data_IF_179605555319
#
_entry.id   IF_179605555319
#
_cell.length_a   1.000
_cell.length_b   1.000
_cell.length_c   1.000
_cell.angle_alpha   90.00
_cell.angle_beta   90.00
_cell.angle_gamma   90.00
#
_symmetry.space_group_name_H-M   'P 1'
#
loop_
_entity.id
_entity.type
_entity.pdbx_description
1 polymer ?
#
# COMPACT_ATOMS: atom_id res chain seq x y z
N UNK A 1 22.51 -11.11 -23.14
CA UNK A 1 23.64 -10.82 -22.56
C UNK A 1 24.25 -9.15 -22.88
N UNK A 2 24.35 -8.87 -24.16
CA UNK A 2 24.38 -7.54 -24.38
C UNK A 2 23.64 -6.27 -24.14
N UNK A 3 22.98 -6.90 -23.49
CA UNK A 3 21.66 -5.58 -22.63
C UNK A 3 22.08 -5.40 -21.63
N UNK A 4 22.70 -6.08 -20.68
CA UNK A 4 23.22 -6.30 -19.36
C UNK A 4 24.92 -5.69 -19.46
N UNK A 5 24.89 -4.56 -18.34
CA UNK A 5 26.30 -3.73 -18.09
C UNK A 5 26.91 -4.38 -16.80
N UNK A 6 26.04 -4.82 -16.20
CA UNK A 6 26.15 -5.42 -14.53
C UNK A 6 25.59 -5.65 -13.84
N UNK A 7 25.95 -6.49 -12.96
CA UNK A 7 25.12 -7.00 -11.69
C UNK A 7 25.28 -6.43 -10.57
N UNK A 8 24.07 -6.70 -9.63
CA UNK A 8 24.04 -5.93 -8.01
C UNK A 8 23.58 -7.12 -7.55
N UNK A 9 24.76 -7.68 -6.37
CA UNK A 9 24.13 -8.95 -5.23
C UNK A 9 23.54 -7.64 -4.35
N UNK A 10 22.29 -8.45 -3.75
CA UNK A 10 21.24 -7.95 -2.49
C UNK A 10 21.14 -8.54 -1.81
N UNK A 11 20.67 -8.14 -0.24
CA UNK A 11 20.29 -9.05 0.47
C UNK A 11 21.19 -9.95 1.18
N UNK A 12 23.03 -9.54 1.36
CA UNK A 12 23.95 -10.35 2.01
C UNK A 12 24.03 -10.12 3.24
N UNK A 13 24.54 -11.18 3.42
CA UNK A 13 24.78 -11.35 5.39
C UNK A 13 26.01 -11.70 5.27
N UNK A 14 27.03 -11.36 6.23
CA UNK A 14 28.06 -11.88 6.71
C UNK A 14 29.45 -10.88 6.29
N UNK A 15 30.56 -11.59 6.23
CA UNK A 15 31.55 -11.11 5.71
C UNK A 15 31.74 -11.34 4.25
N UNK A 16 32.09 -10.05 3.60
CA UNK A 16 32.38 -9.72 2.02
C UNK A 16 33.22 -10.54 1.33
N UNK A 17 34.42 -10.98 2.34
CA UNK A 17 35.49 -11.58 1.94
C UNK A 17 35.05 -12.74 2.18
N UNK A 18 34.13 -13.80 2.49
CA UNK A 18 33.64 -14.89 2.49
C UNK A 18 32.98 -14.96 0.61
N UNK A 19 32.63 -14.20 0.79
CA UNK A 19 31.56 -13.78 -0.82
C UNK A 19 32.27 -13.73 -2.04
N UNK A 20 33.59 -13.10 -2.04
CA UNK A 20 34.34 -12.53 -2.94
C UNK A 20 34.56 -13.52 -4.17
N UNK A 21 35.36 -15.09 -3.28
CA UNK A 21 35.21 -15.88 -4.63
C UNK A 21 34.29 -16.52 -5.50
N UNK A 22 32.72 -16.18 -4.90
CA UNK A 22 31.25 -16.47 -5.73
C UNK A 22 31.38 -15.45 -6.75
N UNK A 23 32.10 -14.19 -5.89
CA UNK A 23 31.58 -13.10 -6.90
C UNK A 23 32.58 -13.51 -8.51
N UNK A 24 33.65 -13.78 -8.09
CA UNK A 24 34.98 -13.42 -9.28
C UNK A 24 34.32 -14.25 -10.27
N UNK A 25 34.19 -15.70 -10.09
CA UNK A 25 33.11 -17.30 -10.60
C UNK A 25 31.98 -16.81 -11.64
N UNK A 26 31.40 -15.90 -10.56
CA UNK A 26 30.32 -15.36 -10.75
C UNK A 26 30.26 -14.07 -12.67
N UNK A 27 31.67 -13.60 -12.25
CA UNK A 27 32.25 -12.99 -13.33
C UNK A 27 32.54 -13.63 -14.48
N UNK A 28 33.34 -14.66 -13.91
CA UNK A 28 34.33 -15.48 -15.18
C UNK A 28 33.46 -16.32 -16.18
N UNK A 29 31.98 -16.83 -15.24
CA UNK A 29 30.95 -17.56 -15.70
C UNK A 29 30.18 -17.14 -17.02
N UNK A 30 29.65 -15.41 -16.11
CA UNK A 30 28.67 -14.60 -16.93
C UNK A 30 29.03 -14.13 -18.07
N UNK A 31 30.75 -13.69 -17.94
CA UNK A 31 30.84 -12.21 -18.58
C UNK A 31 30.61 -11.25 -18.04
N UNK A 32 30.05 -10.83 -17.32
CA UNK A 32 29.19 -9.23 -16.76
C UNK A 32 29.62 -9.34 -15.53
N UNK A 33 29.81 -8.27 -15.22
CA UNK A 33 30.59 -7.40 -14.23
C UNK A 33 30.02 -7.42 -13.39
N UNK A 34 29.85 -8.11 -11.55
CA UNK A 34 29.72 -7.73 -10.62
C UNK A 34 30.43 -6.00 -10.19
N UNK A 35 28.78 -5.02 -9.99
CA UNK A 35 29.51 -3.88 -9.85
C UNK A 35 28.99 -3.71 -8.15
N UNK A 36 28.58 -4.49 -7.38
CA UNK A 36 28.73 -4.33 -5.62
C UNK A 36 27.88 -4.94 -5.43
N UNK A 37 28.12 -4.88 -3.93
CA UNK A 37 26.83 -5.88 -3.15
C UNK A 37 26.71 -4.69 -1.84
N UNK A 38 25.11 -5.33 -1.55
CA UNK A 38 24.29 -4.59 -1.29
C UNK A 38 24.44 -5.21 0.20
N UNK A 39 25.03 -4.57 1.29
CA UNK A 39 24.64 -5.53 2.39
C UNK A 39 22.89 -5.92 3.09
N UNK A 40 22.53 -6.77 4.01
CA UNK A 40 21.50 -6.63 4.51
C UNK A 40 21.23 -5.97 5.53
N UNK A 41 20.40 -4.89 5.36
CA UNK A 41 19.98 -3.70 6.63
C UNK A 41 18.82 -4.15 7.07
N UNK A 42 19.26 -4.19 8.54
CA UNK A 42 17.71 -5.36 9.17
C UNK A 42 17.01 -4.13 9.23
N UNK A 43 17.12 -2.83 9.52
CA UNK A 43 16.09 -1.86 10.10
C UNK A 43 15.48 -0.91 8.45
N UNK A 44 16.01 -1.35 7.29
CA UNK A 44 15.97 -0.43 5.74
C UNK A 44 14.42 -0.79 5.82
N UNK A 45 13.53 -0.06 5.76
CA UNK A 45 12.10 0.25 5.49
C UNK A 45 12.06 0.75 4.40
N UNK A 46 11.40 -0.37 3.73
CA UNK A 46 11.51 0.09 1.73
C UNK A 46 9.82 0.26 1.78
N UNK A 47 9.47 1.23 1.68
CA UNK A 47 7.79 0.91 0.87
C UNK A 47 7.53 -0.05 -0.23
N UNK A 48 6.72 -0.84 0.41
CA UNK A 48 5.94 -2.28 -0.67
C UNK A 48 5.84 -2.18 -1.72
N UNK A 49 6.30 -2.47 -2.73
CA UNK A 49 5.82 -1.93 -4.31
C UNK A 49 4.78 -2.33 -4.68
N UNK A 50 3.58 -3.98 -3.90
CA UNK A 50 2.55 -4.10 -4.27
C UNK A 50 1.89 -4.39 -3.31
N UNK A 51 0.43 -4.06 -3.67
CA UNK A 51 -0.87 -4.50 -2.44
C UNK A 51 -0.63 -6.06 -2.14
N UNK A 52 -0.07 -6.97 -2.63
CA UNK A 52 -0.11 -8.04 -1.96
C UNK A 52 0.42 -8.07 -0.83
N UNK A 53 1.24 -7.36 -0.07
CA UNK A 53 1.80 -7.02 1.38
C UNK A 53 0.55 -6.46 2.38
N UNK A 54 -0.64 -6.42 1.83
CA UNK A 54 -1.85 -5.73 2.49
C UNK A 54 -2.59 -6.77 2.98
N UNK A 55 -2.48 -8.25 2.58
CA UNK A 55 -3.16 -9.31 3.20
C UNK A 55 -2.43 -9.70 4.02
N UNK A 56 -1.63 -9.39 4.70
CA UNK A 56 -0.89 -9.55 5.69
C UNK A 56 -1.20 -8.41 7.23
N UNK A 57 -1.68 -7.68 6.41
CA UNK A 57 -2.04 -6.68 7.78
C UNK A 57 -3.01 -7.25 8.33
N UNK A 58 -3.78 -6.29 9.92
CA UNK A 58 -4.65 -6.37 10.39
C UNK A 58 -5.69 -6.06 9.66
N UNK A 59 -6.91 -6.86 10.25
CA UNK A 59 -8.29 -6.00 10.34
C UNK A 59 -8.62 -6.07 11.14
N UNK A 60 -8.20 -6.41 12.05
CA UNK A 60 -9.32 -6.37 13.47
C UNK A 60 -8.68 -4.93 14.34
N UNK A 61 -9.47 -4.51 14.98
CA UNK A 61 -8.91 -3.33 16.25
C UNK A 61 -8.29 -3.83 16.94
N UNK A 62 -7.09 -2.59 17.29
CA UNK A 62 -6.22 -2.78 18.38
C UNK A 62 -6.86 -2.27 19.75
N UNK A 63 -7.29 -2.95 20.77
CA UNK A 63 -7.99 -1.94 21.82
C UNK A 63 -6.79 -1.42 22.53
N UNK A 64 -5.66 -2.02 22.51
CA UNK A 64 -4.07 -1.65 23.48
C UNK A 64 -3.63 0.18 22.86
N UNK A 65 -4.08 0.40 21.62
CA UNK A 65 -4.11 1.48 20.89
C UNK A 65 -5.08 3.00 20.86
N UNK A 66 -4.11 4.04 20.89
CA UNK A 66 -5.20 5.17 21.26
C UNK A 66 -6.47 5.20 20.54
N UNK A 67 -6.01 5.48 18.99
CA UNK A 67 -6.30 5.77 17.69
C UNK A 67 -6.17 4.76 16.94
N UNK A 68 -7.64 4.52 16.74
CA UNK A 68 -7.67 2.83 15.57
C UNK A 68 -8.17 3.94 14.30
N UNK A 69 -7.55 3.41 13.14
CA UNK A 69 -7.41 4.34 11.83
C UNK A 69 -7.75 2.82 10.49
N UNK A 70 -8.73 3.41 10.04
CA UNK A 70 -9.48 2.01 8.59
C UNK A 70 -9.01 3.11 7.68
N UNK A 71 -8.13 1.95 6.76
CA UNK A 71 -7.71 2.50 5.93
C UNK A 71 -8.62 1.24 4.36
N UNK A 72 -9.26 2.11 3.55
CA UNK A 72 -9.89 1.23 2.78
C UNK A 72 -9.53 0.41 1.87
N UNK A 73 -9.01 -1.06 1.31
CA UNK A 73 -8.47 -1.65 0.67
C UNK A 73 -9.93 -2.06 -0.31
N UNK A 74 -9.62 -1.51 -1.43
CA UNK A 74 -10.57 -1.46 -2.63
C UNK A 74 -9.19 -1.99 -3.64
N UNK A 75 -10.21 -2.87 -4.51
CA UNK A 75 -9.27 -3.59 -6.05
C UNK A 75 -7.98 -3.12 -6.71
N UNK A 76 -8.21 -1.70 -6.84
CA UNK A 76 -7.10 -0.85 -7.73
C UNK A 76 -6.55 0.68 -6.65
N UNK A 77 -6.35 -0.13 -4.99
CA UNK A 77 -5.71 0.96 -4.15
C UNK A 77 -4.28 1.32 -5.04
N UNK A 78 -3.84 2.66 -4.79
CA UNK A 78 -2.62 3.11 -5.20
C UNK A 78 -2.37 3.64 -3.91
N UNK A 79 -0.78 4.32 -4.24
CA UNK A 79 -0.35 4.80 -2.77
C UNK A 79 -0.27 4.26 -1.46
N UNK A 80 -0.69 2.96 -1.13
CA UNK A 80 -1.27 2.35 0.22
C UNK A 80 0.00 3.13 1.40
N UNK A 81 0.99 3.00 1.01
CA UNK A 81 2.30 3.57 1.50
C UNK A 81 2.06 4.90 2.37
N UNK A 82 1.72 5.85 1.54
CA UNK A 82 0.72 7.22 2.68
C UNK A 82 0.59 7.11 3.90
N UNK A 83 -0.08 5.91 4.33
CA UNK A 83 -0.56 5.58 5.55
C UNK A 83 0.81 4.99 6.57
N UNK A 84 1.85 5.17 6.30
CA UNK A 84 3.52 4.08 6.78
C UNK A 84 3.72 5.51 7.84
N UNK A 85 3.67 6.64 7.56
CA UNK A 85 4.18 7.04 8.98
C UNK A 85 3.31 6.53 10.13
N UNK A 86 2.00 6.18 10.19
CA UNK A 86 1.19 5.33 11.28
C UNK A 86 1.51 4.75 11.60
N UNK A 87 2.07 3.51 10.84
CA UNK A 87 2.74 2.39 11.51
C UNK A 87 3.50 2.34 12.56
N UNK A 88 4.08 3.34 12.12
CA UNK A 88 5.48 3.80 13.40
C UNK A 88 4.80 4.26 14.57
N UNK A 89 3.76 5.20 14.33
CA UNK A 89 3.30 5.76 15.32
C UNK A 89 2.42 4.48 16.66
N UNK A 90 3.37 5.23 17.83
CA UNK A 90 3.51 3.75 18.68
C UNK A 90 1.80 4.12 19.50
N UNK A 91 1.40 5.01 19.65
CA UNK A 91 -0.24 5.57 19.61
C UNK A 91 -1.65 4.79 18.60
N UNK A 92 -1.09 4.51 17.67
CA UNK A 92 -1.75 4.22 16.18
C UNK A 92 -1.92 2.91 16.12
N UNK A 93 -2.81 2.61 15.34
CA UNK A 93 -2.80 1.25 15.13
C UNK A 93 -3.66 1.22 13.34
N UNK A 94 -3.34 1.14 12.71
CA UNK A 94 -3.65 0.99 11.01
C UNK A 94 -4.04 -0.18 11.00
N UNK A 95 -5.65 -0.50 10.27
CA UNK A 95 -5.99 -1.50 9.56
C UNK A 95 -6.74 -1.47 8.19
N UNK A 96 -6.02 -2.30 7.25
CA UNK A 96 -6.77 -2.48 5.81
C UNK A 96 -8.29 -3.10 6.10
N UNK A 97 -8.90 -2.35 5.41
CA UNK A 97 -10.54 -3.24 5.08
C UNK A 97 -11.11 -3.15 3.85
N UNK A 98 -11.28 -4.89 4.03
CA UNK A 98 -12.37 -4.65 2.38
C UNK A 98 -13.09 -4.82 2.31
N UNK A 99 -13.90 -5.13 3.28
CA UNK A 99 -15.63 -5.22 3.56
C UNK A 99 -16.16 -4.35 4.88
N UNK A 100 -16.83 -4.26 4.19
CA UNK A 100 -18.42 -3.29 5.33
C UNK A 100 -18.41 -3.95 7.18
N UNK A 101 -18.73 -4.88 7.16
CA UNK A 101 -18.36 -5.24 8.32
C UNK A 101 -17.36 -5.27 9.46
N UNK A 102 -15.95 -4.82 8.48
CA UNK A 102 -14.45 -5.00 9.17
C UNK A 102 -14.59 -3.34 9.46
N UNK A 103 -15.22 -2.39 8.68
CA UNK A 103 -15.05 -0.48 9.38
C UNK A 103 -15.57 -0.36 10.21
N UNK A 104 -16.58 -1.30 11.40
CA UNK A 104 -16.67 -0.64 12.89
C UNK A 104 -16.64 1.08 12.96
N UNK A 105 -16.64 1.45 13.63
CA UNK A 105 -16.07 3.15 14.45
C UNK A 105 -14.88 3.39 14.33
N UNK A 106 -13.99 3.49 13.33
CA UNK A 106 -12.57 3.98 13.82
C UNK A 106 -12.83 5.29 14.32
N UNK A 107 -11.69 5.82 14.82
CA UNK A 107 -11.20 7.44 14.71
C UNK A 107 -11.17 8.49 13.39
N UNK A 108 -10.13 7.63 12.57
CA UNK A 108 -9.80 7.85 11.19
C UNK A 108 -10.13 6.75 10.16
N UNK A 109 -11.03 7.49 9.49
CA UNK A 109 -10.87 6.92 7.96
C UNK A 109 -10.77 7.03 7.18
N UNK A 110 -9.23 6.51 6.26
CA UNK A 110 -9.01 6.71 4.97
C UNK A 110 -9.35 6.19 4.02
N UNK A 111 -9.51 6.81 2.58
CA UNK A 111 -10.02 6.06 1.35
C UNK A 111 -8.35 6.47 0.34
N UNK A 112 -7.71 5.42 0.69
CA UNK A 112 -6.62 6.01 -0.16
C UNK A 112 -6.62 6.29 -1.18
N UNK A 113 -5.26 6.20 -2.48
CA UNK A 113 -5.28 6.30 -4.20
C UNK A 113 -5.95 5.30 -4.22
N UNK A 114 -6.30 5.75 -5.88
CA UNK A 114 -7.28 4.61 -6.61
C UNK A 114 -6.64 4.94 -8.01
N UNK A 115 -6.18 4.02 -8.85
CA UNK A 115 -5.91 3.19 -10.32
C UNK A 115 -6.88 3.70 -11.51
N UNK A 116 -7.64 3.11 -10.79
CA UNK A 116 -8.88 3.85 -11.26
C UNK A 116 -10.66 3.94 -10.46
N UNK A 117 -10.48 5.14 -10.20
CA UNK A 117 -11.96 5.82 -9.02
C UNK A 117 -13.75 5.17 -9.49
N UNK A 118 -13.41 5.41 -10.67
CA UNK A 118 -15.37 5.23 -10.81
C UNK A 118 -15.34 3.24 -10.22
N UNK A 119 -14.43 2.49 -11.03
CA UNK A 119 -14.77 1.42 -10.64
C UNK A 119 -14.51 1.03 -9.15
N UNK A 120 -13.20 1.21 -8.43
CA UNK A 120 -13.41 1.35 -7.22
C UNK A 120 -14.67 2.34 -6.03
N UNK A 121 -14.96 2.70 -6.39
CA UNK A 121 -16.59 3.82 -6.13
C UNK A 121 -17.70 2.69 -6.50
N UNK A 122 -17.70 2.32 -7.31
CA UNK A 122 -18.92 1.30 -7.84
C UNK A 122 -18.60 0.14 -7.22
N UNK A 123 -17.41 -0.51 -6.67
CA UNK A 123 -17.35 -1.75 -5.45
C UNK A 123 -17.33 -1.22 -4.57
N UNK A 124 -17.27 -0.15 -3.98
CA UNK A 124 -17.59 0.19 -2.42
C UNK A 124 -19.11 0.25 -2.40
N UNK A 125 -20.28 0.85 -3.36
CA UNK A 125 -21.47 0.98 -3.57
C UNK A 125 -22.16 -0.48 -3.43
N UNK A 126 -21.64 -1.15 -4.30
CA UNK A 126 -21.94 -2.79 -4.06
C UNK A 126 -21.99 -3.21 -3.27
N UNK A 127 -20.73 -3.32 -2.03
CA UNK A 127 -20.56 -4.16 -1.17
C UNK A 127 -20.77 -3.28 0.02
N UNK A 128 -21.92 -2.15 -0.08
CA UNK A 128 -21.96 -2.02 1.22
C UNK A 128 -21.02 -1.37 1.98
N UNK A 129 -20.17 -0.77 1.63
CA UNK A 129 -18.93 0.18 2.36
C UNK A 129 -19.56 1.60 2.32
N UNK A 130 -19.84 2.04 0.97
CA UNK A 130 -20.43 3.52 0.70
C UNK A 130 -21.22 4.04 1.67
N UNK A 131 -22.10 3.20 1.96
CA UNK A 131 -23.11 3.12 2.80
C UNK A 131 -22.96 3.07 4.04
N UNK A 132 -21.72 2.23 4.32
CA UNK A 132 -21.70 2.38 5.93
C UNK A 132 -20.80 3.95 6.31
N UNK A 133 -19.86 3.69 5.00
CA UNK A 133 -19.50 5.29 5.33
C UNK A 133 -20.29 6.93 5.66
N UNK A 134 -20.61 6.65 4.50
CA UNK A 134 -22.24 7.73 4.73
C UNK A 134 -22.88 7.71 6.16
N UNK A 135 -22.93 6.42 6.66
CA UNK A 135 -23.94 6.71 8.13
C UNK A 135 -23.01 7.26 8.85
N UNK A 136 -21.64 6.59 9.39
CA UNK A 136 -20.07 7.34 10.14
C UNK A 136 -20.31 8.54 9.89
N UNK A 137 -20.83 9.11 8.51
CA UNK A 137 -20.25 10.90 8.49
C UNK A 137 -21.39 11.34 9.25
N UNK A 138 -22.77 10.78 9.53
CA UNK A 138 -23.76 11.41 10.13
C UNK A 138 -24.43 11.73 11.81
N UNK A 139 -22.69 11.06 12.43
CA UNK A 139 -22.59 10.92 13.41
C UNK A 139 -21.14 12.09 13.75
N UNK A 140 -20.51 12.62 13.09
CA UNK A 140 -19.55 13.24 13.24
C UNK A 140 -18.33 12.80 14.02
N UNK A 141 -18.63 11.64 14.24
CA UNK A 141 -17.76 10.86 15.41
C UNK A 141 -16.10 10.16 15.01
N UNK A 142 -16.45 10.17 13.77
CA UNK A 142 -14.77 9.79 12.78
C UNK A 142 -14.87 10.68 11.43
N UNK A 143 -13.17 10.96 11.80
CA UNK A 143 -12.94 12.11 10.78
C UNK A 143 -12.59 11.24 9.39
N UNK A 144 -13.23 11.37 8.47
CA UNK A 144 -12.99 10.71 6.92
C UNK A 144 -12.09 11.64 6.11
N UNK A 145 -10.66 10.71 5.45
CA UNK A 145 -9.91 11.68 4.68
C UNK A 145 -9.91 10.83 3.53
N UNK A 146 -9.69 11.57 2.25
CA UNK A 146 -9.25 11.10 1.05
C UNK A 146 -8.32 11.34 0.56
N UNK A 147 -7.32 10.68 0.11
CA UNK A 147 -6.11 11.56 -1.05
C UNK A 147 -6.50 10.53 -2.29
N UNK A 148 -6.12 11.53 -3.23
CA UNK A 148 -5.99 11.20 -4.61
C UNK A 148 -7.51 10.89 -5.31
N UNK A 149 -7.36 9.82 -5.68
CA UNK A 149 -8.53 8.96 -6.19
C UNK A 149 -9.77 8.73 -5.03
N UNK A 150 -9.04 8.79 -3.85
CA UNK A 150 -10.28 8.44 -2.21
C UNK A 150 -10.71 9.78 -2.15
N UNK A 151 -10.12 10.88 -2.41
CA UNK A 151 -10.91 11.81 -2.59
C UNK A 151 -11.73 12.47 -3.65
N UNK A 152 -11.49 12.38 -4.28
CA UNK A 152 -12.32 12.07 -5.67
C UNK A 152 -14.13 11.18 -5.29
N UNK A 153 -13.92 10.37 -4.84
CA UNK A 153 -15.04 9.72 -4.11
C UNK A 153 -15.92 10.42 -3.63
N UNK A 154 -15.05 11.16 -2.48
CA UNK A 154 -16.06 12.03 -1.45
C UNK A 154 -16.63 13.41 -2.25
N UNK A 155 -16.66 13.43 -3.34
CA UNK A 155 -17.28 14.16 -4.44
C UNK A 155 -18.26 14.17 -4.22
N UNK A 156 -19.05 15.15 -5.19
CA UNK A 156 -20.54 15.27 -5.92
C UNK A 156 -20.56 14.26 -6.71
N UNK A 157 -19.18 13.85 -7.82
CA UNK A 157 -19.58 13.61 -9.20
C UNK A 157 -18.12 13.90 -9.46
N UNK A 158 -17.90 12.28 -10.04
CA UNK A 158 -16.81 11.84 -10.70
C UNK A 158 -16.79 11.46 -12.28
N UNK A 159 -16.18 12.22 -13.40
CA UNK A 159 -16.36 12.25 -14.57
C UNK A 159 -15.15 11.28 -15.15
N UNK A 160 -15.21 10.62 -15.92
CA UNK A 160 -14.10 10.42 -17.17
C UNK A 160 -14.74 11.00 -18.51
N UNK A 161 -14.98 12.02 -18.94
CA UNK A 161 -15.53 12.44 -20.22
C UNK A 161 -14.93 11.85 -21.61
N UNK A 162 -13.77 11.37 -21.98
CA UNK A 162 -12.81 10.46 -22.76
C UNK A 162 -12.96 9.24 -22.38
N UNK A 163 -12.98 8.51 -20.92
CA UNK A 163 -12.94 6.90 -21.14
C UNK A 163 -11.43 6.54 -20.81
N UNK A 164 -10.78 7.24 -20.56
CA UNK A 164 -9.25 7.44 -20.21
C UNK A 164 -8.96 6.05 -19.25
N UNK A 165 -9.69 5.99 -17.78
CA UNK A 165 -9.93 5.41 -16.57
C UNK A 165 -10.18 4.05 -16.92
N UNK A 166 -12.21 4.15 -17.53
CA UNK A 166 -12.94 3.19 -17.58
C UNK A 166 -13.91 3.35 -18.43
N UNK A 167 -14.63 2.39 -19.23
CA UNK A 167 -15.25 2.38 -20.26
C UNK A 167 -16.63 2.67 -19.56
N UNK A 168 -16.86 2.61 -18.62
CA UNK A 168 -18.34 3.11 -17.60
C UNK A 168 -18.24 4.68 -17.72
N UNK A 169 -19.63 5.20 -17.68
CA UNK A 169 -20.26 6.30 -17.93
C UNK A 169 -21.30 6.84 -16.84
#
# INVERSE_FOLDING_TARGET
RKRIIGVIINKFRGDLALLKPGLDWFEQYTGVPVLGVVPYLEDLHIDAEDSVSLEQMSTAVNPDKDIDIAVIRYPKISNFTDVDPFLTEPDCHVRFVATAAQLGQPDLLILPGSKNTIEDLLYMKKNGIAEQIAQLNKHHRVTIVGICGGYQMLGARIRDPFGVETPLR
#
